data_IF_935911534499
#
_entry.id   IF_935911534499
#
_cell.length_a   1.000
_cell.length_b   1.000
_cell.length_c   1.000
_cell.angle_alpha   90.00
_cell.angle_beta   90.00
_cell.angle_gamma   90.00
#
_symmetry.space_group_name_H-M   'P 1'
#
loop_
_entity.id
_entity.type
_entity.pdbx_description
1 polymer ?
#
# COMPACT_ATOMS: atom_id res chain seq x y z
N UNK A 1 -3.18 -14.76 9.28
CA UNK A 1 -3.62 -14.06 7.49
C UNK A 1 -3.11 -12.86 7.36
N UNK A 2 -3.44 -11.87 8.72
CA UNK A 2 -2.98 -10.04 8.49
C UNK A 2 -1.37 -9.85 8.61
N UNK A 3 -0.94 -10.72 9.50
CA UNK A 3 0.39 -10.09 10.19
C UNK A 3 1.88 -9.80 8.85
N UNK A 4 1.42 -10.34 7.77
CA UNK A 4 2.42 -10.07 6.57
C UNK A 4 2.07 -9.06 5.84
N UNK A 5 0.53 -8.93 5.88
CA UNK A 5 0.31 -7.55 5.17
C UNK A 5 0.87 -6.52 5.58
N UNK A 6 1.11 -6.48 6.76
CA UNK A 6 1.41 -5.23 7.64
C UNK A 6 2.96 -4.98 7.06
N UNK A 7 4.10 -5.68 6.67
CA UNK A 7 5.06 -5.48 6.46
C UNK A 7 5.71 -5.32 4.61
N UNK A 8 4.18 -5.59 4.05
CA UNK A 8 4.33 -5.17 2.93
C UNK A 8 4.12 -3.73 2.41
N UNK A 9 4.59 -2.65 2.04
CA UNK A 9 4.32 -1.40 2.25
C UNK A 9 2.75 -1.40 1.69
N UNK A 10 2.17 -0.27 2.05
CA UNK A 10 0.52 0.05 1.40
C UNK A 10 0.07 -0.17 0.10
N UNK A 11 1.32 0.27 -0.88
CA UNK A 11 1.48 0.36 -2.27
C UNK A 11 1.57 -0.97 -2.97
N UNK A 12 1.79 -2.43 -2.46
CA UNK A 12 1.79 -3.62 -2.68
C UNK A 12 0.50 -4.02 -2.50
N UNK A 13 -0.57 -3.74 -2.20
CA UNK A 13 -1.55 -4.47 -1.81
C UNK A 13 -2.65 -4.51 -3.61
N UNK A 14 -2.65 -3.74 -4.11
CA UNK A 14 -3.37 -3.84 -5.60
C UNK A 14 -2.35 -4.68 -6.57
N UNK A 15 -1.33 -5.41 -5.69
CA UNK A 15 -0.31 -6.20 -6.62
C UNK A 15 -0.57 -7.55 -6.43
N UNK A 16 -0.70 -7.63 -4.94
CA UNK A 16 -1.41 -8.47 -4.48
C UNK A 16 -2.69 -9.37 -4.90
N UNK A 17 -3.68 -7.95 -4.97
CA UNK A 17 -5.39 -8.55 -5.08
C UNK A 17 -5.39 -9.52 -6.45
N UNK A 18 -4.50 -8.76 -7.19
CA UNK A 18 -4.74 -9.45 -9.05
C UNK A 18 -4.12 -10.71 -8.97
N UNK A 19 -2.84 -11.45 -7.65
CA UNK A 19 -2.54 -12.69 -7.93
C UNK A 19 -2.88 -13.21 -7.14
N UNK A 20 -4.09 -12.99 -5.84
CA UNK A 20 -4.86 -13.77 -5.00
C UNK A 20 -6.37 -14.17 -5.62
N UNK A 21 -6.32 -13.67 -6.61
CA UNK A 21 -7.81 -13.58 -7.69
C UNK A 21 -8.09 -15.62 -8.14
N UNK A 22 -8.69 -15.81 -8.00
CA UNK A 22 -9.02 -17.60 -8.18
C UNK A 22 -8.55 -18.36 -9.46
N UNK A 23 -7.44 -17.88 -10.08
CA UNK A 23 -6.69 -18.46 -11.30
C UNK A 23 -5.64 -19.53 -10.89
N UNK A 24 -5.81 -20.70 -11.17
CA UNK A 24 -4.93 -21.94 -11.13
C UNK A 24 -3.78 -21.73 -11.86
N UNK A 25 -2.56 -20.73 -11.20
CA UNK A 25 -1.32 -20.24 -11.85
C UNK A 25 -0.31 -21.44 -11.65
N UNK A 26 0.54 -21.65 -12.88
CA UNK A 26 1.47 -22.49 -12.23
C UNK A 26 2.46 -21.92 -11.57
N UNK A 27 3.42 -22.67 -10.85
CA UNK A 27 4.43 -22.08 -10.39
C UNK A 27 5.23 -21.10 -10.74
N UNK A 28 5.74 -21.38 -12.12
CA UNK A 28 6.54 -20.21 -12.67
C UNK A 28 6.03 -18.96 -13.04
N UNK A 29 4.81 -19.09 -13.46
CA UNK A 29 3.73 -18.02 -13.62
C UNK A 29 3.62 -17.25 -12.18
N UNK A 30 3.08 -17.72 -11.04
CA UNK A 30 3.42 -16.83 -9.82
C UNK A 30 5.01 -15.95 -9.74
N UNK A 31 5.99 -17.41 -9.93
CA UNK A 31 6.98 -16.56 -9.74
C UNK A 31 7.64 -15.46 -10.63
N UNK A 32 6.92 -15.19 -12.11
CA UNK A 32 7.02 -14.38 -12.73
C UNK A 32 6.65 -13.13 -12.19
N UNK A 33 4.71 -13.43 -12.10
CA UNK A 33 4.17 -11.93 -11.45
C UNK A 33 5.08 -11.41 -10.18
N UNK A 34 5.27 -11.92 -9.40
CA UNK A 34 5.81 -11.92 -8.20
C UNK A 34 7.19 -11.24 -8.46
N UNK A 35 8.03 -11.72 -9.12
CA UNK A 35 9.44 -10.73 -9.84
C UNK A 35 9.48 -9.96 -10.54
N UNK A 36 7.84 -9.86 -11.49
CA UNK A 36 7.42 -8.77 -11.79
C UNK A 36 7.12 -7.17 -11.41
N UNK A 37 6.68 -7.90 -9.95
CA UNK A 37 6.03 -6.64 -9.03
C UNK A 37 7.36 -6.18 -8.00
N UNK A 38 8.87 -6.61 -8.29
CA UNK A 38 9.77 -6.13 -7.80
C UNK A 38 9.79 -6.65 -6.38
N UNK A 39 9.43 -7.75 -5.89
CA UNK A 39 9.64 -8.63 -5.06
C UNK A 39 10.78 -8.74 -4.58
N UNK A 40 11.60 -8.83 -3.50
CA UNK A 40 13.03 -9.94 -3.23
C UNK A 40 12.89 -11.23 -3.33
N UNK A 41 13.93 -11.90 -3.64
CA UNK A 41 13.96 -12.93 -3.76
C UNK A 41 13.26 -14.20 -2.50
N UNK A 42 13.94 -13.21 -1.17
CA UNK A 42 12.81 -13.62 0.02
C UNK A 42 11.88 -13.13 0.30
N UNK A 43 11.39 -12.40 -0.58
CA UNK A 43 9.83 -12.04 -0.20
C UNK A 43 9.12 -12.85 -1.20
N UNK A 44 9.55 -12.90 -2.30
CA UNK A 44 8.96 -13.95 -3.25
C UNK A 44 8.55 -15.34 -2.87
N UNK A 45 9.91 -15.82 -1.88
CA UNK A 45 9.74 -17.06 -1.19
C UNK A 45 8.90 -17.33 0.41
N UNK A 46 8.43 -16.07 0.36
CA UNK A 46 7.87 -15.52 1.64
C UNK A 46 5.90 -15.93 1.09
N UNK A 47 5.91 -15.00 -0.03
CA UNK A 47 4.54 -15.15 -0.33
C UNK A 47 4.34 -16.34 -1.28
N UNK A 48 4.89 -16.90 -2.00
CA UNK A 48 4.56 -18.49 -2.35
C UNK A 48 4.28 -19.27 -1.07
N UNK A 49 5.28 -19.18 -0.24
CA UNK A 49 4.68 -20.32 1.16
C UNK A 49 3.28 -19.53 1.46
N UNK A 50 3.49 -18.73 2.13
CA UNK A 50 1.57 -18.01 2.95
C UNK A 50 0.96 -17.73 2.05
N UNK A 51 0.51 -17.88 0.45
CA UNK A 51 -0.22 -17.56 -0.33
C UNK A 51 -0.64 -18.37 -1.29
N UNK A 52 0.53 -19.37 -1.28
CA UNK A 52 0.15 -20.68 -1.86
C UNK A 52 0.38 -21.93 -2.06
N UNK A 53 0.62 -21.67 -0.41
CA UNK A 53 1.30 -23.11 -0.14
C UNK A 53 2.29 -23.72 -0.48
N UNK A 54 3.00 -23.11 -1.58
CA UNK A 54 4.10 -23.67 -2.36
C UNK A 54 4.93 -23.11 -1.12
N UNK A 55 5.91 -24.50 -0.75
CA UNK A 55 7.30 -24.15 0.12
C UNK A 55 8.24 -24.63 -0.88
N UNK A 56 9.56 -23.46 -1.23
CA UNK A 56 10.16 -23.89 -2.14
C UNK A 56 11.53 -23.06 -1.23
N UNK A 57 12.90 -23.88 -1.50
CA UNK A 57 13.84 -23.08 -1.41
C UNK A 57 14.57 -21.88 -1.96
N UNK A 58 15.35 -20.98 -1.41
CA UNK A 58 15.97 -20.29 -2.03
C UNK A 58 16.63 -20.63 -3.05
N UNK A 59 17.61 -21.28 -3.46
CA UNK A 59 18.13 -22.13 -4.43
C UNK A 59 17.45 -22.55 -5.29
N UNK A 60 15.90 -23.38 -5.40
CA UNK A 60 15.41 -23.92 -6.21
C UNK A 60 14.27 -22.52 -6.70
N UNK A 61 14.32 -21.26 -5.99
CA UNK A 61 13.47 -19.97 -6.41
C UNK A 61 14.41 -19.60 -7.94
N UNK A 62 15.91 -19.44 -7.22
CA UNK A 62 17.15 -18.78 -7.97
C UNK A 62 17.84 -19.74 -8.99
N UNK A 63 17.09 -20.84 -9.07
CA UNK A 63 17.09 -21.89 -10.18
C UNK A 63 15.93 -21.24 -11.29
N UNK A 64 14.94 -21.38 -11.01
CA UNK A 64 14.00 -21.37 -11.38
C UNK A 64 13.62 -19.87 -12.43
N UNK A 65 14.66 -18.77 -11.21
CA UNK A 65 14.49 -17.48 -11.93
C UNK A 65 15.91 -17.76 -13.25
N UNK A 66 16.74 -17.93 -12.82
CA UNK A 66 17.69 -18.57 -14.31
C UNK A 66 17.10 -19.55 -15.26
N UNK A 67 16.02 -20.74 -15.19
CA UNK A 67 15.31 -20.93 -15.92
C UNK A 67 14.58 -20.27 -17.22
N UNK A 68 13.49 -19.66 -16.46
CA UNK A 68 12.87 -18.08 -16.61
C UNK A 68 13.51 -17.30 -17.81
N UNK A 69 14.90 -16.84 -17.55
CA UNK A 69 15.92 -16.12 -17.97
C UNK A 69 15.71 -14.61 -17.03
N UNK A 70 14.77 -14.88 -15.84
CA UNK A 70 14.83 -13.58 -14.82
C UNK A 70 15.80 -13.17 -14.36
N UNK A 71 16.52 -12.39 -14.74
CA UNK A 71 17.62 -11.44 -13.73
C UNK A 71 17.46 -9.57 -13.63
N UNK A 72 17.86 -9.48 -12.75
CA UNK A 72 17.28 -8.28 -12.09
C UNK A 72 18.73 -7.67 -12.74
N UNK A 73 18.95 -6.77 -13.68
CA UNK A 73 19.42 -5.82 -14.14
C UNK A 73 19.51 -4.95 -13.33
N UNK A 74 20.65 -4.54 -12.76
CA UNK A 74 20.50 -2.64 -12.25
C UNK A 74 20.55 -1.52 -13.37
N UNK A 75 20.41 -1.96 -14.73
CA UNK A 75 20.68 -1.10 -15.63
C UNK A 75 19.49 -1.47 -17.11
N UNK A 76 18.51 -0.33 -16.97
CA UNK A 76 17.48 -0.16 -18.14
C UNK A 76 17.45 -0.90 -19.17
N UNK A 77 17.57 -2.45 -19.55
CA UNK A 77 16.91 -2.85 -20.78
C UNK A 77 16.68 -4.21 -20.47
N UNK A 78 14.93 -3.65 -20.35
CA UNK A 78 14.11 -4.50 -20.57
C UNK A 78 12.92 -4.08 -21.83
N UNK A 79 13.30 -3.40 -22.90
CA UNK A 79 12.21 -3.41 -24.03
C UNK A 79 10.97 -3.38 -23.59
N UNK A 80 10.37 -1.98 -22.93
CA UNK A 80 9.33 -1.28 -23.11
C UNK A 80 9.59 -0.34 -22.41
N UNK A 81 10.29 0.46 -23.19
CA UNK A 81 10.15 2.12 -23.03
C UNK A 81 9.04 2.09 -23.62
N UNK A 82 7.84 2.60 -22.79
CA UNK A 82 6.37 3.21 -23.69
C UNK A 82 6.77 4.58 -23.87
N UNK A 83 7.02 5.05 -24.84
CA UNK A 83 6.59 6.37 -25.55
C UNK A 83 6.64 6.96 -24.62
N UNK A 84 6.98 8.43 -24.52
CA UNK A 84 6.87 9.50 -23.55
C UNK A 84 5.24 9.88 -23.42
N UNK A 85 4.62 9.50 -24.53
CA UNK A 85 3.33 9.84 -24.62
C UNK A 85 2.22 8.77 -24.23
N UNK A 86 2.10 7.64 -23.86
CA UNK A 86 1.76 6.64 -23.01
C UNK A 86 2.32 7.05 -22.00
N UNK A 87 3.13 7.54 -21.62
CA UNK A 87 3.69 7.41 -19.99
C UNK A 87 2.76 8.71 -19.68
N UNK A 88 2.70 10.15 -20.08
CA UNK A 88 1.62 11.10 -19.90
C UNK A 88 0.34 11.02 -20.28
N UNK A 89 -0.21 10.16 -21.16
CA UNK A 89 -1.50 9.54 -20.94
C UNK A 89 -1.94 8.61 -20.14
N UNK A 90 -0.91 7.72 -18.86
CA UNK A 90 -1.20 7.08 -17.79
C UNK A 90 -1.12 7.76 -17.17
N UNK A 91 -0.24 9.21 -16.65
CA UNK A 91 -0.31 9.80 -15.73
C UNK A 91 -1.64 10.85 -15.85
N UNK A 92 -2.13 11.71 -16.84
CA UNK A 92 -3.27 12.56 -16.95
C UNK A 92 -4.66 11.74 -16.20
N UNK A 93 -4.69 10.00 -16.83
CA UNK A 93 -5.58 9.23 -16.48
C UNK A 93 -5.31 9.10 -15.27
N UNK A 94 -4.65 8.47 -14.63
CA UNK A 94 -4.74 8.01 -12.77
C UNK A 94 -4.98 9.66 -12.12
N UNK A 95 -4.49 10.72 -12.29
CA UNK A 95 -4.81 12.47 -12.10
C UNK A 95 -6.07 12.09 -12.21
N UNK A 96 -7.08 11.85 -13.37
CA UNK A 96 -8.35 12.22 -13.30
C UNK A 96 -9.19 11.28 -12.16
N UNK A 97 -8.32 9.89 -12.18
CA UNK A 97 -9.08 9.08 -11.35
C UNK A 97 -8.57 9.08 -9.87
N UNK A 98 -7.92 8.17 -9.23
CA UNK A 98 -7.93 7.59 -7.70
C UNK A 98 -6.27 7.91 -7.31
N UNK A 99 -5.80 7.99 -8.86
CA UNK A 99 -3.99 8.49 -8.70
C UNK A 99 -3.90 10.03 -8.02
N UNK A 100 -5.31 10.71 -8.45
CA UNK A 100 -5.54 12.25 -7.74
C UNK A 100 -4.29 12.67 -6.33
N UNK A 101 -4.37 11.85 -5.35
CA UNK A 101 -3.79 12.63 -4.35
C UNK A 101 -2.19 11.59 -3.90
N UNK A 102 -1.73 10.96 -5.20
CA UNK A 102 -0.89 10.19 -4.94
C UNK A 102 0.41 10.87 -5.21
N UNK A 103 1.97 10.58 -4.61
CA UNK A 103 3.05 11.55 -4.23
C UNK A 103 3.89 10.37 -5.84
N UNK A 104 4.61 11.29 -6.48
CA UNK A 104 5.64 10.99 -7.50
C UNK A 104 5.95 9.36 -7.36
N UNK A 105 6.00 9.05 -6.58
CA UNK A 105 6.97 7.52 -5.76
C UNK A 105 5.81 6.56 -5.80
N UNK A 106 4.91 6.80 -5.26
CA UNK A 106 3.76 6.16 -5.57
C UNK A 106 3.04 5.78 -7.64
N UNK A 107 2.89 7.06 -7.48
CA UNK A 107 2.35 7.63 -9.00
C UNK A 107 3.31 6.24 -10.03
N UNK A 108 4.82 6.44 -9.83
CA UNK A 108 5.98 5.63 -10.68
C UNK A 108 5.69 4.22 -9.94
N UNK A 109 5.18 3.88 -9.21
CA UNK A 109 5.05 2.20 -8.86
C UNK A 109 3.77 2.03 -9.44
N UNK A 110 2.59 2.88 -9.45
CA UNK A 110 1.45 2.51 -9.61
C UNK A 110 1.55 2.22 -11.12
N UNK A 111 2.15 3.61 -11.87
CA UNK A 111 2.25 3.31 -13.57
C UNK A 111 2.92 1.63 -13.64
N UNK A 112 4.12 1.24 -12.75
CA UNK A 112 4.80 0.47 -13.16
C UNK A 112 4.24 -1.08 -13.26
N UNK A 113 2.94 -1.26 -12.23
CA UNK A 113 1.84 -2.41 -11.82
C UNK A 113 1.40 -2.47 -12.73
N UNK A 114 -0.05 -1.65 -12.98
CA UNK A 114 -1.24 -1.11 -13.56
C UNK A 114 -0.80 -1.06 -14.92
N UNK A 115 0.02 -0.49 -15.15
CA UNK A 115 0.52 -0.49 -17.00
C UNK A 115 1.39 -0.83 -17.23
N UNK A 116 1.89 -1.75 -16.80
CA UNK A 116 3.41 -2.23 -16.93
C UNK A 116 4.34 -1.40 -17.38
N UNK A 117 4.37 0.13 -17.20
CA UNK A 117 5.33 1.61 -17.56
C UNK A 117 6.53 1.02 -16.61
N UNK A 118 7.63 0.57 -17.37
CA UNK A 118 8.77 0.85 -16.62
C UNK A 118 10.05 2.29 -17.35
N UNK A 119 9.62 3.49 -16.55
CA UNK A 119 10.08 4.22 -16.51
C UNK A 119 10.65 5.30 -15.28
N UNK A 120 11.90 6.04 -15.64
CA UNK A 120 13.06 6.19 -14.63
C UNK A 120 12.02 6.84 -13.82
N UNK A 121 12.35 6.80 -12.72
CA UNK A 121 11.43 7.60 -11.20
C UNK A 121 11.58 9.37 -11.28
N UNK A 122 12.82 9.63 -11.78
CA UNK A 122 13.35 11.32 -11.97
C UNK A 122 12.36 11.85 -13.06
N UNK A 123 12.39 11.00 -14.33
CA UNK A 123 11.68 11.44 -15.39
C UNK A 123 10.10 11.80 -15.23
N UNK A 124 9.17 10.73 -13.92
CA UNK A 124 8.16 10.57 -14.01
C UNK A 124 7.79 11.89 -12.75
N UNK A 125 8.87 12.45 -12.13
CA UNK A 125 8.79 13.45 -11.05
C UNK A 125 8.55 14.78 -12.04
N UNK A 126 10.04 14.85 -13.47
CA UNK A 126 9.50 15.62 -13.97
C UNK A 126 8.59 16.01 -14.82
N UNK A 127 7.97 15.09 -15.73
CA UNK A 127 6.95 14.80 -16.51
C UNK A 127 5.36 15.36 -15.46
N UNK A 128 5.27 14.79 -14.14
CA UNK A 128 4.47 15.33 -13.22
C UNK A 128 4.41 16.77 -13.28
N UNK A 129 5.27 17.17 -12.95
CA UNK A 129 5.62 18.66 -12.53
C UNK A 129 5.09 19.39 -14.04
N UNK A 130 5.31 18.87 -15.11
CA UNK A 130 4.75 19.57 -16.21
C UNK A 130 3.09 19.66 -16.50
N UNK A 131 2.65 18.37 -16.25
CA UNK A 131 1.12 17.73 -16.10
C UNK A 131 0.68 18.34 -15.13
N UNK A 132 1.09 19.15 -13.90
CA UNK A 132 0.26 19.02 -12.74
C UNK A 132 0.91 20.15 -11.71
N UNK A 133 1.63 21.46 -12.32
CA UNK A 133 2.44 22.02 -11.55
C UNK A 133 1.70 22.94 -9.96
N UNK A 134 0.43 22.89 -10.23
CA UNK A 134 0.07 24.03 -9.07
C UNK A 134 -0.27 22.83 -8.10
N UNK A 135 -0.72 21.19 -8.15
CA UNK A 135 -0.70 20.54 -7.43
C UNK A 135 0.40 19.95 -6.61
N UNK A 136 1.82 20.04 -7.36
CA UNK A 136 2.72 20.13 -6.26
C UNK A 136 3.08 21.04 -6.18
N UNK A 137 2.74 22.67 -5.98
CA UNK A 137 2.98 23.59 -5.32
C UNK A 137 1.90 23.84 -4.06
N UNK A 138 0.70 23.11 -4.20
CA UNK A 138 -0.24 23.09 -2.81
C UNK A 138 0.48 21.73 -2.06
N UNK A 139 0.89 21.26 -2.53
CA UNK A 139 1.74 20.31 -1.40
C UNK A 139 2.77 20.89 -0.59
N UNK A 140 3.77 22.14 -1.73
CA UNK A 140 5.20 22.18 -0.87
C UNK A 140 4.98 23.09 -0.18
N UNK A 141 3.57 23.93 0.03
CA UNK A 141 3.34 24.99 1.03
C UNK A 141 3.00 24.30 2.65
N UNK A 142 2.98 23.32 2.74
CA UNK A 142 2.92 22.38 3.90
C UNK A 142 1.79 22.94 4.68
N UNK A 143 0.74 23.08 3.91
CA UNK A 143 -0.53 23.52 5.22
C UNK A 143 -1.44 22.04 4.72
N UNK A 144 -1.96 21.98 5.70
CA UNK A 144 -2.97 20.90 5.43
C UNK A 144 -4.38 21.54 4.86
N UNK A 145 -4.53 20.95 3.98
CA UNK A 145 -5.89 21.07 3.13
C UNK A 145 -7.35 19.73 3.87
N UNK A 146 -8.11 20.74 4.98
CA UNK A 146 -9.07 20.20 5.27
C UNK A 146 -9.60 20.00 4.51
N UNK A 147 -10.57 18.86 4.46
CA UNK A 147 -11.86 18.21 3.57
C UNK A 147 -12.27 18.30 4.08
N UNK A 148 -13.99 18.55 3.74
CA UNK A 148 -15.49 18.81 4.23
C UNK A 148 -15.57 17.10 4.82
N UNK A 149 -15.59 16.95 6.33
CA UNK A 149 -15.75 15.41 6.20
C UNK A 149 -17.44 15.61 6.55
N UNK A 150 -18.03 14.23 5.90
CA UNK A 150 -19.35 14.13 5.46
C UNK A 150 -19.53 12.70 6.18
N UNK A 151 -20.30 12.20 7.18
CA UNK A 151 -20.70 10.92 7.40
C UNK A 151 -22.27 11.25 7.40
N UNK A 152 -22.36 9.48 6.95
CA UNK A 152 -23.76 9.07 6.75
C UNK A 152 -24.57 9.01 7.64
N UNK A 153 -24.19 8.77 8.96
CA UNK A 153 -25.09 8.62 10.38
C UNK A 153 -24.64 7.95 11.19
N UNK A 154 -24.75 8.15 12.63
CA UNK A 154 -24.13 7.77 13.58
C UNK A 154 -23.84 5.99 13.36
N UNK A 155 -22.90 5.88 14.41
CA UNK A 155 -22.01 4.10 13.90
C UNK A 155 -21.98 3.83 12.46
N UNK A 156 -21.44 4.72 11.18
CA UNK A 156 -20.83 4.72 10.04
C UNK A 156 -19.97 4.41 10.13
N UNK A 157 -19.09 5.42 10.92
CA UNK A 157 -17.41 5.33 11.29
C UNK A 157 -17.42 6.07 12.31
N UNK A 158 -16.23 4.82 13.00
CA UNK A 158 -15.68 5.27 14.18
C UNK A 158 -14.09 5.31 14.18
N UNK A 159 -13.69 6.55 14.75
CA UNK A 159 -12.37 7.17 14.94
C UNK A 159 -11.82 6.80 15.75
N UNK A 160 -10.76 6.09 15.74
CA UNK A 160 -9.49 5.38 16.97
C UNK A 160 -8.49 6.33 17.02
N UNK A 161 -8.29 7.03 18.14
CA UNK A 161 -7.36 7.48 18.30
C UNK A 161 -6.38 7.43 19.72
N UNK A 162 -5.22 7.73 19.88
CA UNK A 162 -4.10 7.80 20.94
C UNK A 162 -3.24 8.63 21.22
N UNK A 163 -3.69 9.41 22.61
CA UNK A 163 -3.08 10.45 23.06
C UNK A 163 -1.70 10.02 24.24
N UNK A 164 -0.90 10.35 23.69
CA UNK A 164 0.35 9.97 24.50
C UNK A 164 1.53 10.98 24.71
N UNK A 165 0.70 12.10 25.60
CA UNK A 165 1.26 12.92 25.97
C UNK A 165 1.96 12.87 27.55
N UNK A 166 1.01 11.65 28.32
CA UNK A 166 1.52 11.77 29.69
C UNK A 166 1.83 9.82 29.93
N UNK A 167 2.36 9.75 28.18
CA UNK A 167 3.33 8.27 28.71
C UNK A 167 4.76 8.49 29.31
N UNK A 168 5.34 9.55 29.33
CA UNK A 168 6.52 9.42 30.23
C UNK A 168 6.39 8.98 31.72
N UNK A 169 4.98 8.74 32.09
CA UNK A 169 4.02 8.80 33.19
C UNK A 169 3.59 6.86 33.33
N UNK A 170 4.00 6.66 32.21
CA UNK A 170 3.36 5.09 32.17
C UNK A 170 2.28 5.24 31.86
N UNK A 171 1.32 5.93 31.23
CA UNK A 171 -0.12 5.87 30.73
C UNK A 171 -0.31 6.74 29.30
N UNK A 172 -1.09 5.57 28.33
CA UNK A 172 -1.53 5.66 27.07
C UNK A 172 -2.98 5.60 26.93
N UNK A 173 -3.41 6.57 26.74
CA UNK A 173 -4.63 6.97 26.76
C UNK A 173 -5.34 6.58 24.88
N UNK A 174 -6.04 5.63 25.48
CA UNK A 174 -6.49 5.48 24.00
C UNK A 174 -8.10 5.55 23.97
N UNK A 175 -8.81 6.14 22.82
CA UNK A 175 -10.12 6.38 22.32
C UNK A 175 -11.17 6.23 21.26
N UNK A 176 -11.89 6.03 21.35
CA UNK A 176 -13.43 6.07 19.82
C UNK A 176 -13.90 7.01 20.07
N UNK A 177 -14.30 7.70 19.11
CA UNK A 177 -15.21 8.59 18.73
C UNK A 177 -16.41 8.38 17.56
N UNK A 178 -17.57 8.42 17.58
CA UNK A 178 -18.26 7.95 16.48
C UNK A 178 -18.38 9.39 15.44
N UNK A 179 -17.95 8.69 14.49
CA UNK A 179 -17.46 10.50 13.09
C UNK A 179 -18.46 10.93 12.99
N UNK A 180 -20.35 10.77 13.16
CA UNK A 180 -21.24 11.55 13.10
C UNK A 180 -21.73 12.60 14.19
N UNK A 181 -21.71 11.77 15.32
CA UNK A 181 -22.15 12.73 16.36
C UNK A 181 -20.97 13.16 17.05
N UNK A 182 -19.75 12.95 17.19
CA UNK A 182 -18.77 13.28 17.71
C UNK A 182 -19.14 12.50 19.18
N UNK A 183 -19.71 11.18 19.53
CA UNK A 183 -20.31 11.03 20.83
C UNK A 183 -18.38 10.14 20.98
N UNK A 184 -18.12 10.23 22.08
CA UNK A 184 -17.23 9.32 22.93
C UNK A 184 -17.76 7.60 23.28
N UNK A 185 -17.35 6.96 22.28
CA UNK A 185 -17.79 5.58 22.53
C UNK A 185 -16.78 4.52 23.74
N UNK A 186 -15.86 4.90 23.72
CA UNK A 186 -14.89 4.45 24.78
C UNK A 186 -13.86 5.36 25.07
N UNK A 187 -13.13 5.11 25.97
CA UNK A 187 -12.34 5.98 26.59
C UNK A 187 -11.48 5.28 27.35
N UNK A 188 -10.42 4.59 27.31
CA UNK A 188 -9.32 3.59 28.17
C UNK A 188 -7.87 4.12 28.23
N UNK A 189 -7.65 3.74 29.32
CA UNK A 189 -6.12 3.91 30.21
C UNK A 189 -5.42 2.18 29.61
N UNK A 190 -4.12 2.55 29.00
CA UNK A 190 -3.10 1.44 28.62
C UNK A 190 -1.58 1.74 29.21
N UNK A 191 -1.00 0.75 29.49
CA UNK A 191 0.35 0.37 30.19
C UNK A 191 1.28 0.83 28.34
N UNK A 192 0.84 0.53 27.42
CA UNK A 192 1.16 1.12 26.25
C UNK A 192 0.86 1.07 24.67
N UNK A 193 1.10 1.91 24.08
CA UNK A 193 0.92 2.42 22.87
C UNK A 193 0.99 2.05 21.42
N UNK A 194 1.77 0.38 21.71
CA UNK A 194 2.51 -0.20 20.71
C UNK A 194 1.63 -1.66 20.41
N UNK A 195 1.09 -2.52 21.51
CA UNK A 195 0.81 -3.86 21.93
C UNK A 195 -1.12 -3.54 20.95
N UNK A 196 -1.11 -4.20 19.67
CA UNK A 196 -2.72 -3.71 19.36
C UNK A 196 -3.67 -4.03 20.84
N UNK A 197 -3.74 -5.38 20.91
CA UNK A 197 -4.05 -5.66 21.92
C UNK A 197 -4.86 -5.00 23.12
N UNK A 198 -4.12 -3.99 23.46
CA UNK A 198 -3.90 -3.21 24.43
C UNK A 198 -4.81 -1.94 23.70
N UNK A 199 -5.11 -1.43 22.72
CA UNK A 199 -6.06 -0.44 21.92
C UNK A 199 -6.93 -1.24 21.53
N UNK A 200 -6.93 -2.70 21.47
CA UNK A 200 -8.50 -2.86 20.58
C UNK A 200 -9.45 -4.23 20.97
N UNK A 201 -8.92 -4.00 22.46
CA UNK A 201 -10.15 -4.85 23.21
C UNK A 201 -11.29 -4.94 23.45
N UNK A 202 -12.18 -3.94 23.20
CA UNK A 202 -13.58 -3.78 22.51
C UNK A 202 -14.20 -3.73 20.95
N UNK A 203 -12.92 -3.89 19.92
CA UNK A 203 -13.39 -3.60 18.75
C UNK A 203 -13.90 -5.01 18.38
N UNK A 204 -13.25 -5.99 18.92
CA UNK A 204 -13.94 -7.22 18.62
C UNK A 204 -14.55 -8.36 19.84
N UNK A 205 -14.95 -7.40 20.72
CA UNK A 205 -16.11 -7.57 22.10
C UNK A 205 -17.70 -6.67 21.87
N UNK A 206 -17.42 -5.90 21.05
CA UNK A 206 -18.67 -5.46 20.86
C UNK A 206 -19.06 -4.87 19.41
N UNK A 207 -18.61 -5.74 18.64
CA UNK A 207 -18.76 -6.04 17.43
C UNK A 207 -20.40 -5.19 16.94
N UNK A 208 -20.88 -4.81 16.21
CA UNK A 208 -21.90 -3.91 15.81
C UNK A 208 -22.89 -5.29 15.66
N UNK A 209 -23.67 -5.26 16.99
CA UNK A 209 -25.01 -5.56 16.77
C UNK A 209 -26.16 -5.78 15.61
N UNK A 210 -25.86 -5.77 14.95
CA UNK A 210 -27.25 -5.79 13.36
C UNK A 210 -26.96 -7.40 12.94
#
# INVERSE_FOLDING_TARGET
MLHLVCKVPTSYLPCLSNIISNNVFSLNELILRYFNCDFWNGEIMLLLLYLHQVNISLSTLKRRLRSLRLKRKLTESRNTISSYNDVINAIITEIGCSGRCIGYRSMWYRLRIEWGIRFPRDEILRLMRIVDPERIRVRKRRRLHRRRYICKGPNAVWHVDGYDKIKPFGFCIHGCVDGFGRRIIWLRVGKTNTNPEVIDIDITSRGPTA
#
